data_IF_308575296780
#
_entry.id   IF_308575296780
#
_cell.length_a   1.000
_cell.length_b   1.000
_cell.length_c   1.000
_cell.angle_alpha   90.00
_cell.angle_beta   90.00
_cell.angle_gamma   90.00
#
_symmetry.space_group_name_H-M   'P 1'
#
loop_
_entity.id
_entity.type
_entity.pdbx_description
1 polymer ?
#
# COMPACT_ATOMS: atom_id res chain seq x y z
N UNK A 1 -6.84 -20.13 7.55
CA UNK A 1 -7.24 -19.58 6.23
C UNK A 1 -6.81 -18.13 5.92
N UNK A 2 -6.03 -17.84 6.73
CA UNK A 2 -5.13 -15.66 6.55
C UNK A 2 -3.85 -16.00 5.92
N UNK A 3 -3.52 -17.38 5.75
CA UNK A 3 -1.80 -17.17 5.30
C UNK A 3 -1.84 -16.47 3.87
N UNK A 4 -2.21 -17.11 3.02
CA UNK A 4 -2.10 -16.43 1.44
C UNK A 4 -2.19 -14.97 1.37
N UNK A 5 -3.68 -14.63 2.54
CA UNK A 5 -4.26 -13.42 1.74
C UNK A 5 -3.07 -12.28 2.84
N UNK A 6 -2.61 -12.57 3.83
CA UNK A 6 -1.17 -11.66 4.45
C UNK A 6 -0.52 -11.81 3.68
N UNK A 7 0.34 -12.76 3.08
CA UNK A 7 1.19 -12.72 2.06
C UNK A 7 1.02 -11.95 0.99
N UNK A 8 0.03 -12.06 0.89
CA UNK A 8 -0.62 -11.24 -0.72
C UNK A 8 -0.18 -9.46 0.09
N UNK A 9 -0.93 -9.38 0.78
CA UNK A 9 -0.67 -8.02 1.56
C UNK A 9 0.62 -7.03 1.78
N UNK A 10 1.32 -8.37 2.61
CA UNK A 10 2.83 -7.95 2.40
C UNK A 10 3.95 -7.99 1.53
N UNK A 11 3.45 -8.39 0.18
CA UNK A 11 4.01 -8.24 -0.92
C UNK A 11 4.00 -6.91 -1.89
N UNK A 12 2.96 -6.80 -1.40
CA UNK A 12 1.80 -5.08 -1.85
C UNK A 12 2.70 -4.11 -1.10
N UNK A 13 2.55 -4.12 0.23
CA UNK A 13 3.19 -3.08 1.17
C UNK A 13 4.28 -3.16 1.30
N UNK A 14 5.44 -4.34 0.96
CA UNK A 14 6.87 -3.66 0.46
C UNK A 14 6.84 -3.35 -0.90
N UNK A 15 6.19 -3.70 -1.78
CA UNK A 15 6.40 -2.98 -2.55
C UNK A 15 5.95 -1.12 -3.19
N UNK A 16 5.48 -1.06 -1.88
CA UNK A 16 4.63 0.94 -1.50
C UNK A 16 5.96 1.48 -1.35
N UNK A 17 6.17 0.51 0.06
CA UNK A 17 7.19 1.05 0.78
C UNK A 17 8.80 1.43 -0.18
N UNK A 18 9.24 0.53 -0.80
CA UNK A 18 10.02 0.66 -1.57
C UNK A 18 10.44 2.31 -2.37
N UNK A 19 9.11 2.54 -2.99
CA UNK A 19 8.86 3.52 -3.56
C UNK A 19 8.84 4.90 -2.86
N UNK A 20 8.51 4.75 -1.47
CA UNK A 20 8.92 5.98 -0.78
C UNK A 20 10.39 6.78 -0.99
N UNK A 21 10.27 7.86 -1.08
CA UNK A 21 12.04 8.61 -0.46
C UNK A 21 12.49 8.55 0.23
N UNK A 22 13.52 7.92 0.37
CA UNK A 22 14.57 8.24 1.36
C UNK A 22 15.15 8.40 2.33
N UNK A 23 15.22 10.08 1.76
CA UNK A 23 15.47 10.74 2.33
C UNK A 23 14.01 11.03 3.66
N UNK A 24 12.88 10.56 3.96
CA UNK A 24 12.11 10.32 4.56
C UNK A 24 11.76 9.23 5.25
N UNK A 25 12.37 8.43 5.22
CA UNK A 25 12.49 7.17 5.87
C UNK A 25 12.31 7.48 7.17
N UNK A 26 11.67 6.63 8.18
CA UNK A 26 11.23 6.72 9.66
C UNK A 26 10.67 7.91 9.93
N UNK A 27 9.75 8.65 9.00
CA UNK A 27 8.71 9.92 9.10
C UNK A 27 7.60 8.82 9.02
N UNK A 28 6.62 9.37 9.80
CA UNK A 28 4.91 8.44 10.41
C UNK A 28 4.41 8.60 8.54
N UNK A 29 4.60 9.62 8.36
CA UNK A 29 3.55 10.03 6.48
C UNK A 29 4.15 8.99 5.06
N UNK A 30 5.89 8.45 5.72
CA UNK A 30 6.21 7.66 4.79
C UNK A 30 6.50 6.23 5.58
N UNK A 31 5.43 5.58 6.18
CA UNK A 31 5.91 4.36 7.14
C UNK A 31 4.72 3.34 6.81
N UNK A 32 5.00 1.98 7.38
CA UNK A 32 3.13 1.78 7.25
C UNK A 32 2.15 1.78 8.03
N UNK A 33 2.68 2.96 8.86
CA UNK A 33 1.91 3.32 9.92
C UNK A 33 0.71 4.21 9.06
N UNK A 34 1.07 4.75 7.81
CA UNK A 34 0.27 5.68 6.90
C UNK A 34 -0.69 5.13 6.21
N UNK A 35 -0.50 3.91 5.84
CA UNK A 35 -1.30 2.97 5.21
C UNK A 35 -2.04 1.69 5.97
N UNK A 36 -3.17 1.99 4.65
CA UNK A 36 -4.22 0.84 5.07
C UNK A 36 -4.29 -0.60 4.01
N UNK A 37 -4.52 -1.29 4.27
CA UNK A 37 -4.38 -2.75 3.76
C UNK A 37 -5.80 -2.97 2.93
N UNK A 38 -6.51 -3.13 1.81
CA UNK A 38 -7.58 -3.88 1.81
C UNK A 38 -7.55 -5.00 0.63
N UNK A 39 -8.09 -6.03 1.28
CA UNK A 39 -7.73 -7.37 0.33
C UNK A 39 -9.17 -7.89 -0.15
N UNK A 40 -9.37 -7.90 -1.59
CA UNK A 40 -10.73 -8.86 -2.45
C UNK A 40 -9.71 -10.08 -2.69
N UNK A 41 -10.54 -11.15 -2.92
CA UNK A 41 -10.34 -12.17 -3.69
C UNK A 41 -11.59 -12.65 -4.36
N UNK A 42 -10.83 -13.19 -5.71
CA UNK A 42 -11.93 -13.24 -6.31
C UNK A 42 -10.45 -14.08 -7.51
N UNK A 43 -11.92 -15.39 -8.07
CA UNK A 43 -10.93 -16.70 -9.15
C UNK A 43 -9.49 -16.75 -8.96
N UNK A 44 -9.37 -16.91 -7.37
CA UNK A 44 -8.11 -17.25 -7.00
C UNK A 44 -7.21 -16.45 -6.68
N UNK A 45 -6.97 -15.04 -7.11
CA UNK A 45 -6.39 -14.21 -7.18
C UNK A 45 -6.27 -13.13 -5.87
N UNK A 46 -5.47 -12.74 -5.77
CA UNK A 46 -5.73 -11.38 -4.14
C UNK A 46 -5.86 -10.05 -5.00
N UNK A 47 -6.64 -9.31 -5.04
CA UNK A 47 -6.41 -7.80 -5.27
C UNK A 47 -5.97 -6.90 -3.92
N UNK A 48 -5.18 -5.99 -3.81
CA UNK A 48 -4.57 -5.88 -2.44
C UNK A 48 -4.45 -4.26 -2.81
N UNK A 49 -5.28 -3.09 -2.01
CA UNK A 49 -5.57 -2.00 -1.97
C UNK A 49 -4.58 -1.65 -1.08
N UNK A 50 -3.84 -0.60 -0.94
CA UNK A 50 -2.73 -0.07 -0.50
C UNK A 50 -3.77 1.35 -0.21
N UNK A 51 -3.83 1.93 0.28
CA UNK A 51 -4.91 3.14 1.11
C UNK A 51 -3.70 4.36 1.37
N UNK A 52 -4.02 5.32 1.17
CA UNK A 52 -2.94 6.34 1.89
C UNK A 52 -3.64 6.70 3.52
N UNK A 53 -3.00 6.95 4.50
CA UNK A 53 -3.55 7.40 5.64
C UNK A 53 -2.64 8.10 6.76
N UNK A 54 -2.70 9.18 5.74
CA UNK A 54 -1.38 10.38 6.76
C UNK A 54 -2.22 10.77 7.59
N UNK A 55 -4.07 10.92 7.85
CA UNK A 55 -4.55 11.04 9.25
C UNK A 55 -4.26 10.33 10.44
N UNK A 56 -3.74 9.43 10.07
CA UNK A 56 -3.15 8.33 11.25
C UNK A 56 -1.85 8.92 11.81
N UNK A 57 -0.91 10.24 11.23
CA UNK A 57 0.01 10.66 11.78
C UNK A 57 0.12 11.16 12.61
N UNK A 58 0.70 12.07 13.43
CA UNK A 58 0.54 13.02 14.05
C UNK A 58 1.56 14.18 13.38
N UNK A 59 0.61 15.40 13.07
CA UNK A 59 1.64 16.47 12.25
C UNK A 59 1.47 16.20 10.96
N UNK A 60 1.24 16.32 9.33
CA UNK A 60 1.76 15.96 8.81
C UNK A 60 3.20 16.06 8.41
N UNK A 61 4.22 15.42 8.15
CA UNK A 61 5.67 15.39 7.48
C UNK A 61 5.82 16.69 6.50
N UNK A 62 7.16 17.15 6.76
CA UNK A 62 7.28 18.23 5.35
C UNK A 62 6.89 17.34 4.12
N UNK A 63 6.86 17.85 3.14
CA UNK A 63 6.23 17.57 1.42
C UNK A 63 4.90 16.16 1.83
N UNK A 64 4.12 16.50 3.04
CA UNK A 64 3.04 16.38 2.64
C UNK A 64 2.05 17.10 2.14
N UNK A 65 1.60 17.37 0.42
CA UNK A 65 1.81 18.68 -0.25
C UNK A 65 0.01 18.42 -0.68
N UNK A 66 -0.90 17.97 0.08
CA UNK A 66 -1.97 17.31 -0.13
C UNK A 66 -3.17 16.71 1.05
N UNK A 67 -4.19 16.90 1.21
CA UNK A 67 -4.95 15.71 1.70
C UNK A 67 -5.06 14.74 0.58
N UNK A 68 -4.21 14.05 0.21
CA UNK A 68 -4.21 13.14 -0.32
C UNK A 68 -5.02 11.41 -0.14
N UNK A 69 -6.15 12.06 0.47
CA UNK A 69 -7.23 11.15 0.84
C UNK A 69 -7.69 9.75 -0.45
N UNK A 70 -7.80 10.07 -1.71
CA UNK A 70 -7.76 9.33 -2.62
C UNK A 70 -6.54 8.64 -3.21
N UNK A 71 -5.19 9.15 -2.72
CA UNK A 71 -4.27 7.75 -3.17
C UNK A 71 -4.29 6.49 -2.50
N UNK A 72 -4.68 5.99 -3.82
CA UNK A 72 -4.27 4.55 -3.69
C UNK A 72 -3.22 3.56 -4.08
N UNK A 73 -2.49 2.74 -3.97
CA UNK A 73 -1.81 2.00 -5.13
C UNK A 73 -2.90 0.89 -5.34
N UNK A 74 -3.29 -0.13 -6.42
CA UNK A 74 -3.72 -1.31 -6.40
C UNK A 74 -3.16 -2.64 -6.94
N UNK A 75 -2.57 -3.68 -6.41
CA UNK A 75 -1.72 -4.81 -6.73
C UNK A 75 -2.76 -5.89 -7.20
N UNK A 76 -2.85 -7.06 -7.87
CA UNK A 76 -2.85 -8.27 -8.14
C UNK A 76 -1.76 -8.80 -7.94
N UNK A 77 -2.04 -10.05 -6.84
CA UNK A 77 -1.71 -11.15 -6.91
C UNK A 77 -1.87 -12.50 -7.37
N UNK A 78 -1.13 -13.43 -7.84
CA UNK A 78 -1.73 -14.47 -8.44
C UNK A 78 -1.36 -15.61 -7.72
N UNK A 79 -2.23 -16.63 -7.70
CA UNK A 79 -2.42 -18.19 -6.72
C UNK A 79 -0.70 -18.51 -6.78
N UNK A 80 -0.10 -18.43 -7.61
CA UNK A 80 1.82 -18.39 -7.59
C UNK A 80 2.25 -17.33 -7.22
N UNK A 81 1.90 -16.51 -6.36
CA UNK A 81 2.74 -15.06 -5.77
C UNK A 81 3.13 -14.00 -6.62
N UNK A 82 2.82 -14.35 -8.03
CA UNK A 82 3.31 -13.14 -8.51
C UNK A 82 2.49 -11.78 -8.47
N UNK A 83 3.15 -10.99 -8.25
CA UNK A 83 2.80 -9.52 -8.29
C UNK A 83 2.65 -8.43 -9.05
N UNK A 84 1.53 -7.58 -9.59
CA UNK A 84 1.44 -6.92 -10.52
C UNK A 84 0.91 -5.51 -10.15
N UNK A 85 1.79 -4.60 -10.44
CA UNK A 85 0.98 -3.38 -10.08
C UNK A 85 -0.54 -3.25 -11.24
N UNK A 86 -1.20 -2.64 -11.09
CA UNK A 86 -2.48 -1.52 -11.75
C UNK A 86 -2.01 -0.60 -11.97
N UNK A 87 -1.60 -0.01 -12.92
CA UNK A 87 -1.20 1.37 -13.60
C UNK A 87 -2.68 2.34 -13.48
N UNK A 88 -1.99 3.24 -12.57
CA UNK A 88 -2.39 4.43 -11.86
C UNK A 88 -3.41 5.14 -12.97
N UNK A 89 -4.30 4.98 -12.85
CA UNK A 89 -5.40 5.78 -13.32
C UNK A 89 -5.39 7.22 -12.96
N UNK A 90 -5.12 8.16 -12.89
CA UNK A 90 -5.20 9.62 -12.67
C UNK A 90 -6.80 9.98 -12.49
#
# INVERSE_FOLDING_TARGET
>A
MEGPAIQAAHAALQEVLKRFPKEFEGQCAFSARALEVVIGQEAGWYFVRINRRVDRCPGFGPRVTGLETDWFELYAVSPEGKLERYPYQP
#
